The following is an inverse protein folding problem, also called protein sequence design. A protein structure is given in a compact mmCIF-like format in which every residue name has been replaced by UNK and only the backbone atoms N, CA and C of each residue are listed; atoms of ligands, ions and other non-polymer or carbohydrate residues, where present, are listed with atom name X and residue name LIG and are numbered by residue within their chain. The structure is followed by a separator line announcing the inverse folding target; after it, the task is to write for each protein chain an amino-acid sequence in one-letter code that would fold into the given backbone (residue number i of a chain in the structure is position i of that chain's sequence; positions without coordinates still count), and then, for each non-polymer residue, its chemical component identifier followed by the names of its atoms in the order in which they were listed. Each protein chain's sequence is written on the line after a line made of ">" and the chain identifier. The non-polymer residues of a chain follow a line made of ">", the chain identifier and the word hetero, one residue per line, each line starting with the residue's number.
data_IF_789050488648
#
_entry.id   IF_789050488648
#
_cell.length_a   1.000
_cell.length_b   1.000
_cell.length_c   1.000
_cell.angle_alpha   90.00
_cell.angle_beta   90.00
_cell.angle_gamma   90.00
#
_symmetry.space_group_name_H-M   'P 1'
#
loop_
_entity.id
_entity.type
_entity.pdbx_description
1 polymer ?
#
# COMPACT_ATOMS: atom_id res chain seq x y z
N UNK A 1 -9.14 49.73 -14.64
CA UNK A 1 -9.58 49.82 -14.05
C UNK A 1 -9.70 47.51 -14.01
N UNK A 2 -9.40 47.18 -12.77
CA UNK A 2 -8.35 45.63 -13.27
C UNK A 2 -9.74 44.83 -11.72
N UNK A 3 -10.66 44.47 -12.23
CA UNK A 3 -11.16 43.28 -11.00
C UNK A 3 -10.31 42.45 -10.74
N UNK A 4 -9.96 42.11 -9.52
CA UNK A 4 -9.70 41.23 -9.18
C UNK A 4 -10.58 40.10 -8.73
N UNK A 5 -10.67 39.13 -9.39
CA UNK A 5 -11.36 37.72 -9.40
C UNK A 5 -11.10 36.67 -8.08
N UNK A 6 -10.90 37.36 -6.98
CA UNK A 6 -10.78 36.09 -5.86
C UNK A 6 -11.53 35.34 -5.82
N UNK A 7 -11.34 34.05 -6.61
CA UNK A 7 -12.76 32.63 -5.88
C UNK A 7 -12.65 32.54 -4.68
N UNK A 8 -13.87 33.20 -4.03
CA UNK A 8 -13.90 33.16 -2.64
C UNK A 8 -15.41 31.83 -2.58
N UNK A 9 -14.13 30.79 -2.29
CA UNK A 9 -14.99 29.84 -2.12
C UNK A 9 -15.58 29.55 -0.29
N UNK A 10 -17.00 29.69 -0.47
CA UNK A 10 -17.36 30.21 0.53
C UNK A 10 -18.50 28.31 1.35
N UNK A 11 -17.33 27.18 1.43
CA UNK A 11 -18.20 26.04 1.63
C UNK A 11 -18.60 26.02 2.83
N UNK A 12 -19.92 25.21 2.87
CA UNK A 12 -20.95 25.81 4.26
C UNK A 12 -20.37 24.25 4.85
N UNK A 13 -20.74 23.87 6.54
CA UNK A 13 -19.94 23.25 7.26
C UNK A 13 -20.92 21.47 6.37
N UNK A 14 -22.07 21.37 6.23
CA UNK A 14 -22.38 21.05 5.50
C UNK A 14 -22.26 19.88 4.37
N UNK A 15 -21.80 20.86 3.25
CA UNK A 15 -20.91 20.47 2.34
C UNK A 15 -19.54 19.99 2.58
N UNK A 16 -19.08 20.51 3.36
CA UNK A 16 -17.50 19.58 4.04
C UNK A 16 -18.13 18.47 4.86
N UNK A 17 -19.01 18.66 5.76
CA UNK A 17 -19.31 17.36 6.23
C UNK A 17 -19.86 16.04 5.25
N UNK A 18 -20.58 16.40 3.98
CA UNK A 18 -21.03 15.42 2.79
C UNK A 18 -19.99 15.29 2.08
N UNK A 19 -18.61 16.18 1.64
CA UNK A 19 -17.68 16.08 1.29
C UNK A 19 -16.67 14.80 2.45
N UNK A 20 -16.45 14.67 3.26
CA UNK A 20 -15.65 14.22 4.70
C UNK A 20 -16.49 12.43 4.46
N UNK A 21 -17.77 12.51 4.46
CA UNK A 21 -18.70 11.40 4.61
C UNK A 21 -18.55 10.68 3.02
N UNK A 22 -18.21 11.49 2.31
CA UNK A 22 -18.14 10.87 0.78
C UNK A 22 -16.33 10.26 0.62
N UNK A 23 -15.79 10.77 0.69
CA UNK A 23 -14.58 10.39 0.96
C UNK A 23 -14.01 9.24 1.90
N UNK A 24 -14.84 9.37 3.27
CA UNK A 24 -14.49 8.16 4.14
C UNK A 24 -15.17 6.87 3.67
N UNK A 25 -16.46 6.78 2.94
CA UNK A 25 -17.02 5.55 2.27
C UNK A 25 -15.98 5.38 0.93
N UNK A 26 -15.03 5.95 0.33
CA UNK A 26 -14.49 5.75 -0.78
C UNK A 26 -13.23 5.09 -0.44
N UNK A 27 -12.73 5.60 0.49
CA UNK A 27 -11.16 5.52 0.23
C UNK A 27 -10.86 4.25 1.18
N UNK A 28 -11.38 3.45 2.03
CA UNK A 28 -11.45 2.10 2.42
C UNK A 28 -11.59 0.93 1.54
N UNK A 29 -12.60 1.29 0.32
CA UNK A 29 -12.71 0.69 -1.14
C UNK A 29 -11.47 0.84 -1.96
N UNK A 30 -11.05 1.88 -1.91
CA UNK A 30 -9.63 2.30 -3.08
C UNK A 30 -8.63 1.36 -2.20
N UNK A 31 -7.91 1.42 -1.09
CA UNK A 31 -7.04 0.82 -0.13
C UNK A 31 -7.52 -0.80 -0.61
N UNK A 32 -8.65 -1.70 -0.50
CA UNK A 32 -8.80 -3.01 -0.63
C UNK A 32 -8.86 -2.88 -1.71
N UNK A 33 -9.29 -2.54 -3.12
CA UNK A 33 -8.82 -2.87 -4.38
C UNK A 33 -7.21 -2.97 -4.43
N UNK A 34 -6.86 -1.66 -3.96
CA UNK A 34 -5.31 -2.10 -4.10
C UNK A 34 -4.81 -3.46 -3.55
N UNK A 35 -5.04 -3.34 -2.27
CA UNK A 35 -4.46 -5.11 -1.53
C UNK A 35 -5.36 -5.66 -2.07
N UNK A 36 -6.00 -6.21 -3.08
CA UNK A 36 -6.87 -7.07 -3.31
C UNK A 36 -6.09 -7.16 -4.89
N UNK A 37 -5.54 -6.46 -5.57
CA UNK A 37 -4.96 -6.46 -6.36
C UNK A 37 -3.28 -7.49 -6.46
N UNK A 38 -2.38 -6.76 -5.03
CA UNK A 38 -1.67 -7.22 -4.55
C UNK A 38 -1.67 -8.72 -4.38
N UNK A 39 -2.59 -9.48 -3.75
CA UNK A 39 -3.10 -10.72 -3.96
C UNK A 39 -3.63 -11.52 -4.74
N UNK A 40 -3.34 -10.87 -6.08
CA UNK A 40 -3.62 -11.67 -7.58
C UNK A 40 -2.57 -12.56 -7.82
N UNK A 41 -2.78 -13.47 -8.20
CA UNK A 41 -1.88 -14.73 -8.29
C UNK A 41 -0.48 -14.05 -9.15
N UNK A 42 -0.80 -13.17 -10.23
CA UNK A 42 0.11 -12.28 -10.71
C UNK A 42 1.13 -11.80 -10.03
N UNK A 43 0.40 -11.01 -9.20
CA UNK A 43 0.96 -10.38 -8.14
C UNK A 43 2.19 -11.42 -7.27
N UNK A 44 1.55 -12.33 -6.41
CA UNK A 44 2.35 -13.42 -6.08
C UNK A 44 3.66 -14.09 -6.53
N UNK A 45 3.31 -13.84 -8.29
CA UNK A 45 3.91 -14.56 -8.81
C UNK A 45 5.23 -13.58 -8.91
N UNK A 46 4.92 -12.62 -9.14
CA UNK A 46 6.34 -11.41 -9.33
C UNK A 46 7.16 -11.34 -7.91
N UNK A 47 6.36 -10.99 -7.32
CA UNK A 47 6.78 -11.33 -6.07
C UNK A 47 7.66 -12.77 -5.52
N UNK A 48 7.13 -13.52 -5.68
CA UNK A 48 8.18 -14.75 -5.63
C UNK A 48 9.44 -14.49 -6.94
N UNK A 49 9.11 -14.02 -7.88
CA UNK A 49 10.55 -13.65 -8.96
C UNK A 49 11.40 -12.67 -8.03
N UNK A 50 10.74 -11.35 -7.37
CA UNK A 50 11.83 -10.86 -6.86
C UNK A 50 12.30 -11.24 -6.01
N UNK A 51 11.80 -12.21 -4.73
CA UNK A 51 12.37 -12.67 -3.61
C UNK A 51 13.63 -13.45 -4.59
N UNK A 52 13.50 -14.60 -5.22
CA UNK A 52 14.38 -15.34 -5.89
C UNK A 52 15.36 -14.83 -6.44
N UNK A 53 15.45 -13.90 -7.10
CA UNK A 53 16.07 -12.63 -7.35
C UNK A 53 17.37 -12.13 -6.46
N UNK A 54 16.65 -11.58 -5.62
CA UNK A 54 17.17 -11.41 -4.25
C UNK A 54 18.02 -12.32 -3.34
N UNK A 55 17.43 -13.60 -3.32
CA UNK A 55 18.28 -14.86 -3.24
C UNK A 55 19.37 -14.92 -4.10
N UNK A 56 19.35 -15.13 -5.58
CA UNK A 56 20.35 -15.68 -6.41
C UNK A 56 21.65 -14.42 -6.21
N UNK A 57 20.69 -13.06 -6.23
CA UNK A 57 21.90 -11.55 -6.00
C UNK A 57 23.01 -11.74 -4.77
N UNK A 58 22.29 -11.91 -3.66
CA UNK A 58 22.95 -12.28 -2.54
C UNK A 58 24.42 -13.50 -2.53
N UNK A 59 23.75 -14.66 -3.27
CA UNK A 59 24.75 -15.40 -3.41
C UNK A 59 25.76 -15.24 -4.23
N UNK A 60 25.12 -14.44 -5.35
CA UNK A 60 26.59 -13.85 -6.56
C UNK A 60 26.88 -13.05 -6.30
N UNK A 61 26.88 -12.17 -4.94
CA UNK A 61 27.91 -11.63 -4.07
C UNK A 61 28.50 -12.03 -3.33
N UNK A 62 28.50 -13.55 -3.15
CA UNK A 62 30.03 -14.40 -2.00
C UNK A 62 28.99 -14.22 -0.96
N UNK A 63 27.78 -14.02 -0.51
CA UNK A 63 27.38 -14.01 0.52
C UNK A 63 27.06 -15.76 0.69
N UNK A 64 27.10 -16.03 1.89
CA UNK A 64 27.21 -18.04 1.77
C UNK A 64 25.49 -18.11 2.07
N UNK A 65 25.29 -19.61 1.44
CA UNK A 65 23.85 -19.76 1.09
C UNK A 65 23.19 -19.92 2.21
N UNK A 66 23.35 -20.31 3.52
CA UNK A 66 22.59 -20.19 4.44
C UNK A 66 22.00 -18.78 5.07
N UNK A 67 23.45 -18.07 5.04
CA UNK A 67 23.06 -16.21 5.45
C UNK A 67 22.37 -15.75 4.28
N UNK A 68 22.50 -16.22 3.34
CA UNK A 68 21.76 -15.37 2.23
C UNK A 68 20.25 -15.96 2.14
N UNK A 69 19.74 -17.14 2.56
CA UNK A 69 18.77 -17.75 2.68
C UNK A 69 17.72 -17.16 4.04
N UNK A 70 18.41 -16.51 4.99
CA UNK A 70 17.42 -16.48 6.17
C UNK A 70 17.62 -14.35 5.98
N UNK A 71 18.59 -14.16 5.11
CA UNK A 71 17.97 -12.52 4.46
C UNK A 71 17.15 -12.22 4.05
N UNK A 72 17.07 -13.61 2.76
CA UNK A 72 15.92 -13.01 2.01
C UNK A 72 14.47 -13.85 2.88
N UNK A 73 14.75 -14.84 3.43
CA UNK A 73 13.37 -15.10 4.68
C UNK A 73 13.10 -13.88 5.59
N UNK A 74 14.39 -13.23 6.09
CA UNK A 74 13.72 -11.90 6.74
C UNK A 74 12.97 -10.99 6.32
N UNK A 75 13.63 -10.78 5.11
CA UNK A 75 12.74 -9.68 3.93
C UNK A 75 11.11 -10.30 3.71
N UNK A 76 11.17 -11.29 3.54
CA UNK A 76 9.30 -11.93 3.12
C UNK A 76 8.87 -11.69 4.31
N UNK A 77 9.20 -11.59 5.48
CA UNK A 77 8.88 -11.88 6.72
C UNK A 77 8.74 -10.29 6.74
N UNK A 78 9.28 -9.27 6.68
CA UNK A 78 9.13 -7.89 6.84
C UNK A 78 7.86 -7.49 6.07
N UNK A 79 7.98 -7.96 4.86
CA UNK A 79 6.79 -7.63 3.60
C UNK A 79 5.58 -8.16 3.99
N UNK A 80 5.88 -9.48 4.85
CA UNK A 80 4.37 -9.60 5.05
C UNK A 80 3.20 -8.81 6.31
N UNK A 81 4.82 -8.67 7.26
CA UNK A 81 3.98 -7.82 8.58
C UNK A 81 3.79 -6.44 7.84
N UNK A 82 4.27 -5.65 6.94
CA UNK A 82 4.01 -4.33 6.81
C UNK A 82 2.75 -4.82 5.83
N UNK A 83 2.34 -5.88 4.73
CA UNK A 83 1.10 -6.09 3.95
C UNK A 83 0.41 -6.31 5.21
N UNK A 84 -0.08 -7.39 6.34
CA UNK A 84 -0.96 -7.15 7.04
C UNK A 84 -1.13 -5.97 8.22
N UNK A 85 0.00 -5.11 8.17
CA UNK A 85 -0.51 -4.04 9.21
C UNK A 85 -1.55 -3.15 8.13
N UNK A 86 -1.12 -3.07 6.48
CA UNK A 86 -2.17 -2.57 5.52
C UNK A 86 -3.68 -2.52 5.96
N UNK A 87 -3.28 -3.97 5.97
CA UNK A 87 -4.82 -5.18 6.49
C UNK A 87 -5.52 -4.77 7.21
N UNK A 88 -5.21 -4.58 8.48
CA UNK A 88 -5.82 -4.35 9.97
C UNK A 88 -6.15 -2.92 9.83
N UNK A 89 -5.30 -1.64 9.12
CA UNK A 89 -6.35 -0.13 9.10
C UNK A 89 -7.05 -0.21 8.26
N UNK A 90 -7.29 -0.96 7.01
CA UNK A 90 -8.16 -0.96 6.09
C UNK A 90 -9.32 -1.82 6.53
N UNK A 91 -9.54 -2.79 7.93
CA UNK A 91 -10.60 -2.75 8.41
C UNK A 91 -10.97 -2.45 9.06
N UNK A 92 -10.38 -1.48 9.94
CA UNK A 92 -10.21 -0.97 11.38
C UNK A 92 -11.61 0.63 10.69
N UNK A 93 -11.37 0.68 9.57
CA UNK A 93 -12.14 1.79 9.08
C UNK A 93 -13.73 1.53 8.52
N UNK A 94 -14.01 0.10 8.79
CA UNK A 94 -15.53 -0.46 8.12
C UNK A 94 -15.96 -0.49 9.67
N UNK A 95 -15.62 -0.11 10.69
CA UNK A 95 -16.66 -0.62 12.05
C UNK A 95 -17.05 1.31 12.57
#
# INVERSE_FOLDING_TARGET
>A
MMTNHQNQYDYSAKEISELLDITSKKLPQLITGIIQSIYSPEAASNIGKAVGSLYKELVDSGIPQDIALKMTKDYMISLKDMMSSLQFRADKTNK
#
